data_IF_801586107460
#
_entry.id   IF_801586107460
#
_cell.length_a   1.000
_cell.length_b   1.000
_cell.length_c   1.000
_cell.angle_alpha   90.00
_cell.angle_beta   90.00
_cell.angle_gamma   90.00
#
_symmetry.space_group_name_H-M   'P 1'
#
loop_
_entity.id
_entity.type
_entity.pdbx_description
1 polymer ?
#
# COMPACT_ATOMS: atom_id res chain seq x y z
N UNK A 1 -39.50 -16.96 -19.86
CA UNK A 1 -38.44 -17.23 -19.40
C UNK A 1 -37.63 -15.84 -19.11
N UNK A 2 -37.58 -15.19 -18.18
CA UNK A 2 -36.41 -14.15 -18.40
C UNK A 2 -35.14 -14.41 -17.43
N UNK A 3 -34.09 -14.68 -18.20
CA UNK A 3 -32.54 -15.04 -18.23
C UNK A 3 -31.96 -13.42 -17.71
N UNK A 4 -32.23 -13.66 -15.91
CA UNK A 4 -31.78 -12.32 -15.81
C UNK A 4 -30.62 -12.42 -15.53
N UNK A 5 -29.72 -11.20 -15.93
CA UNK A 5 -28.16 -11.46 -16.28
C UNK A 5 -27.55 -10.69 -14.72
N UNK A 6 -27.59 -12.31 -13.81
CA UNK A 6 -27.21 -11.40 -12.37
C UNK A 6 -25.69 -11.60 -12.54
N UNK A 7 -24.54 -11.77 -13.53
CA UNK A 7 -23.28 -11.95 -13.45
C UNK A 7 -23.42 -10.75 -13.37
N UNK A 8 -23.92 -10.02 -14.80
CA UNK A 8 -23.51 -8.50 -14.87
C UNK A 8 -23.84 -7.91 -13.87
N UNK A 9 -24.41 -7.52 -12.64
CA UNK A 9 -24.87 -7.20 -11.59
C UNK A 9 -24.04 -6.91 -10.30
N UNK A 10 -23.40 -8.30 -9.86
CA UNK A 10 -22.26 -8.48 -9.11
C UNK A 10 -21.43 -7.65 -9.68
N UNK A 11 -20.86 -8.27 -10.88
CA UNK A 11 -19.38 -7.28 -11.51
C UNK A 11 -19.40 -5.59 -11.43
N UNK A 12 -20.51 -5.42 -11.48
CA UNK A 12 -20.80 -3.71 -11.42
C UNK A 12 -20.98 -3.64 -10.07
N UNK A 13 -21.33 -4.16 -9.21
CA UNK A 13 -21.34 -3.57 -7.30
C UNK A 13 -19.57 -4.31 -7.24
N UNK A 14 -19.08 -4.98 -7.87
CA UNK A 14 -17.63 -5.25 -7.14
C UNK A 14 -16.45 -3.82 -7.54
N UNK A 15 -16.87 -3.59 -8.72
CA UNK A 15 -16.43 -2.45 -9.18
C UNK A 15 -16.69 -1.06 -9.12
N UNK A 16 -17.82 -1.04 -8.61
CA UNK A 16 -18.43 0.24 -7.67
C UNK A 16 -17.51 0.11 -5.90
N UNK A 17 -17.63 -0.72 -5.55
CA UNK A 17 -17.00 -0.78 -4.14
C UNK A 17 -15.66 -1.17 -4.30
N UNK A 18 -14.70 -1.58 -5.14
CA UNK A 18 -13.41 -1.36 -5.37
C UNK A 18 -12.70 0.41 -5.65
N UNK A 19 -13.88 0.77 -6.79
CA UNK A 19 -13.56 2.25 -6.78
C UNK A 19 -13.87 3.19 -5.51
N UNK A 20 -14.63 2.94 -4.99
CA UNK A 20 -15.08 3.82 -3.68
C UNK A 20 -13.83 3.48 -2.47
N UNK A 21 -13.25 1.69 -2.36
CA UNK A 21 -12.21 1.78 -1.67
C UNK A 21 -11.28 2.35 -2.53
N UNK A 22 -10.67 2.42 -3.52
CA UNK A 22 -9.32 3.68 -3.79
C UNK A 22 -9.38 4.80 -3.62
N UNK A 23 -10.24 5.15 -3.50
CA UNK A 23 -10.87 6.56 -3.44
C UNK A 23 -10.49 7.06 -1.95
N UNK A 24 -10.59 5.88 -1.27
CA UNK A 24 -10.84 5.70 0.57
C UNK A 24 -9.53 6.04 0.97
N UNK A 25 -8.60 5.11 0.25
CA UNK A 25 -7.15 5.05 0.16
C UNK A 25 -6.12 6.32 0.03
N UNK A 26 -6.62 6.91 -1.45
CA UNK A 26 -6.25 8.46 -1.70
C UNK A 26 -6.22 9.51 -0.68
N UNK A 27 -7.41 9.38 -0.11
CA UNK A 27 -7.28 10.04 0.76
C UNK A 27 -6.74 9.83 2.36
N UNK A 28 -6.73 8.52 2.75
CA UNK A 28 -5.72 8.03 3.38
C UNK A 28 -4.52 8.47 3.32
N UNK A 29 -3.66 8.12 1.96
CA UNK A 29 -2.39 8.91 1.41
C UNK A 29 -2.56 10.05 2.11
N UNK A 30 -3.45 10.71 1.45
CA UNK A 30 -3.12 12.26 1.63
C UNK A 30 -2.92 12.66 3.14
N UNK A 31 -3.59 12.34 4.42
CA UNK A 31 -4.02 12.29 5.28
C UNK A 31 -2.69 11.49 6.22
N UNK A 32 -1.86 10.11 6.24
CA UNK A 32 -0.46 10.37 6.45
C UNK A 32 0.54 10.47 6.07
N UNK A 33 0.94 10.72 4.96
CA UNK A 33 1.72 11.35 3.91
C UNK A 33 2.13 12.96 4.96
N UNK A 34 3.85 12.73 4.71
CA UNK A 34 4.62 13.73 6.27
C UNK A 34 5.62 14.87 5.26
N UNK A 35 5.80 14.25 4.18
CA UNK A 35 7.08 15.15 3.50
C UNK A 35 6.45 15.23 1.61
N UNK A 36 5.59 14.95 1.64
CA UNK A 36 5.00 15.37 0.29
C UNK A 36 4.19 16.61 -0.04
N UNK A 37 4.05 17.26 -0.71
CA UNK A 37 3.45 19.28 -1.04
C UNK A 37 2.02 18.38 -0.75
N UNK A 38 0.91 18.94 0.28
CA UNK A 38 -0.13 18.58 -0.04
C UNK A 38 -0.79 19.13 -0.89
N UNK A 39 -0.62 20.76 -1.63
CA UNK A 39 -1.02 20.74 -3.19
C UNK A 39 -1.06 19.63 -3.98
N UNK A 40 0.20 18.62 -4.12
CA UNK A 40 0.48 18.21 -5.25
C UNK A 40 -0.28 16.85 -5.26
N UNK A 41 -0.53 16.33 -3.70
CA UNK A 41 -1.70 15.34 -3.15
C UNK A 41 -2.92 15.72 -3.59
N UNK A 42 -3.12 16.81 -3.07
CA UNK A 42 -4.89 16.94 -3.71
C UNK A 42 -4.36 17.08 -5.18
N UNK A 43 -3.80 17.75 -5.70
CA UNK A 43 -3.97 17.82 -7.03
C UNK A 43 -3.74 16.15 -7.50
N UNK A 44 -2.76 15.55 -7.57
CA UNK A 44 -3.23 14.20 -7.77
C UNK A 44 -4.40 13.56 -7.62
N UNK A 45 -5.37 13.74 -6.61
CA UNK A 45 -6.65 13.11 -6.64
C UNK A 45 -7.37 13.38 -7.77
N UNK A 46 -7.59 15.00 -7.72
CA UNK A 46 -8.50 16.00 -8.73
C UNK A 46 -7.75 16.24 -10.31
N UNK A 47 -6.82 15.76 -10.31
CA UNK A 47 -6.43 15.76 -12.03
C UNK A 47 -7.34 15.41 -12.78
N UNK A 48 -7.40 16.58 -13.57
CA UNK A 48 -7.75 16.31 -15.15
C UNK A 48 -6.62 15.44 -16.02
N UNK A 49 -7.21 14.39 -17.14
CA UNK A 49 -5.75 13.78 -17.35
C UNK A 49 -4.97 14.47 -18.72
N UNK A 50 -5.15 15.75 -18.77
CA UNK A 50 -4.46 16.68 -19.73
C UNK A 50 -3.76 17.79 -18.67
N UNK A 51 -4.08 17.87 -17.21
CA UNK A 51 -3.18 18.68 -16.00
C UNK A 51 -1.61 18.84 -16.42
N UNK A 52 -0.88 19.66 -16.12
CA UNK A 52 0.23 19.65 -15.39
C UNK A 52 0.47 19.40 -14.60
N UNK A 53 1.31 18.85 -13.52
CA UNK A 53 1.02 18.66 -12.16
C UNK A 53 2.07 19.54 -11.51
N UNK A 54 1.68 20.73 -10.46
CA UNK A 54 1.59 22.22 -10.22
C UNK A 54 3.15 21.93 -9.58
N UNK A 55 4.50 22.46 -9.50
CA UNK A 55 5.69 22.96 -8.98
C UNK A 55 5.07 22.61 -7.09
N UNK A 56 6.12 21.88 -6.47
CA UNK A 56 6.21 22.10 -4.93
C UNK A 56 5.67 23.82 -4.03
N UNK A 57 5.11 23.59 -3.33
CA UNK A 57 4.51 24.93 -3.06
C UNK A 57 5.38 25.70 -2.15
N UNK A 58 6.04 25.13 -1.18
CA UNK A 58 6.86 25.10 -0.23
C UNK A 58 6.46 26.21 1.05
N UNK A 59 5.05 25.54 1.00
CA UNK A 59 4.38 26.53 2.08
C UNK A 59 3.18 26.03 3.13
N UNK A 60 3.14 24.50 2.66
CA UNK A 60 2.03 23.64 3.50
C UNK A 60 2.95 23.32 4.54
N UNK A 61 2.63 22.87 5.54
CA UNK A 61 2.65 21.94 6.55
C UNK A 61 3.77 20.33 6.48
N UNK A 62 3.58 20.08 5.12
CA UNK A 62 4.39 18.52 4.91
C UNK A 62 5.68 19.33 3.76
N UNK A 63 5.50 20.25 3.45
CA UNK A 63 6.53 21.21 2.85
C UNK A 63 7.50 21.79 3.88
N UNK A 64 7.08 22.48 5.18
CA UNK A 64 7.73 23.27 5.93
C UNK A 64 8.68 21.97 7.31
N UNK A 65 7.81 20.97 7.04
CA UNK A 65 8.30 19.64 8.17
C UNK A 65 9.65 19.11 7.15
N UNK A 66 9.67 18.98 5.60
CA UNK A 66 10.23 18.52 4.74
C UNK A 66 11.60 19.24 4.61
N UNK A 67 11.42 20.96 4.62
CA UNK A 67 12.44 21.36 4.44
C UNK A 67 13.58 21.06 5.94
N UNK A 68 12.40 21.59 7.12
CA UNK A 68 13.31 21.80 8.39
C UNK A 68 13.97 20.04 8.37
N UNK A 69 13.41 18.98 8.64
CA UNK A 69 14.06 17.59 8.46
C UNK A 69 15.00 17.44 7.42
N UNK A 70 14.71 17.95 6.11
CA UNK A 70 15.75 16.83 5.58
C UNK A 70 15.82 15.77 5.19
N UNK A 71 14.72 14.98 4.90
CA UNK A 71 14.66 13.67 5.08
C UNK A 71 15.92 13.24 4.02
N UNK A 72 16.48 12.20 4.19
CA UNK A 72 17.39 11.60 2.98
C UNK A 72 16.07 10.05 2.24
N UNK A 73 16.04 10.93 1.23
CA UNK A 73 15.57 9.84 0.27
C UNK A 73 16.03 8.56 0.38
N UNK A 74 15.72 7.10 0.17
CA UNK A 74 16.08 5.78 -0.16
C UNK A 74 15.54 5.24 -1.04
N UNK A 75 15.99 4.41 -1.53
CA UNK A 75 15.57 3.53 -2.85
C UNK A 75 15.15 2.17 -1.88
N UNK A 76 13.84 2.48 -2.20
CA UNK A 76 12.95 1.17 -1.51
C UNK A 76 12.77 -0.34 -2.64
N UNK A 77 13.47 0.32 -3.62
CA UNK A 77 13.13 -0.92 -4.63
C UNK A 77 13.32 -2.61 -4.25
N UNK A 78 14.38 -2.49 -4.05
CA UNK A 78 14.50 -4.29 -3.35
C UNK A 78 13.56 -4.46 -1.89
N UNK A 79 13.46 -3.77 -1.30
CA UNK A 79 12.19 -3.64 -0.19
C UNK A 79 10.92 -4.01 -0.62
N UNK A 80 10.73 -3.07 -1.81
CA UNK A 80 9.08 -3.58 -1.85
C UNK A 80 9.10 -4.95 -2.91
N UNK A 81 10.24 -4.39 -3.84
CA UNK A 81 10.46 -6.33 -4.55
C UNK A 81 9.93 -7.70 -3.47
N UNK A 82 11.11 -7.79 -2.29
CA UNK A 82 10.79 -8.37 -1.33
C UNK A 82 9.34 -8.62 -0.51
N UNK A 83 8.84 -7.31 -0.70
CA UNK A 83 7.11 -7.75 0.25
C UNK A 83 6.55 -8.12 -0.61
N UNK A 84 6.62 -7.75 -1.98
CA UNK A 84 5.48 -8.36 -3.17
C UNK A 84 5.79 -9.92 -3.38
N UNK A 85 6.96 -10.38 -3.05
CA UNK A 85 7.60 -12.34 -3.23
C UNK A 85 6.86 -12.32 -1.66
N UNK A 86 6.83 -11.70 -0.63
CA UNK A 86 6.08 -12.81 0.63
C UNK A 86 4.71 -12.49 0.16
N UNK A 87 4.01 -11.05 -0.27
CA UNK A 87 2.50 -11.03 -0.60
C UNK A 87 1.93 -12.65 -1.47
N UNK A 88 2.84 -12.77 -2.58
CA UNK A 88 2.29 -13.68 -3.44
C UNK A 88 2.71 -14.91 -3.10
N UNK A 89 3.55 -15.12 -1.98
CA UNK A 89 3.78 -16.56 -1.72
C UNK A 89 2.21 -17.03 -0.46
N UNK A 90 2.54 -15.95 0.39
CA UNK A 90 1.41 -16.05 1.57
C UNK A 90 -0.17 -15.96 0.79
N UNK A 91 -0.60 -15.37 -0.12
CA UNK A 91 -2.07 -15.17 -1.07
C UNK A 91 -2.20 -16.52 -1.75
N UNK A 92 -0.95 -17.46 -1.80
CA UNK A 92 -1.43 -18.93 -1.93
C UNK A 92 -1.95 -20.23 -0.68
N UNK A 93 -1.92 -19.33 0.74
CA UNK A 93 -2.26 -20.01 1.73
C UNK A 93 -3.92 -19.56 2.32
N UNK A 94 -4.48 -20.46 2.68
CA UNK A 94 -5.84 -20.13 3.12
C UNK A 94 -5.62 -19.26 4.24
N UNK A 95 -6.60 -18.32 4.63
CA UNK A 95 -6.83 -17.07 5.91
C UNK A 95 -5.18 -16.42 6.35
N UNK A 96 -4.82 -15.88 5.47
CA UNK A 96 -3.76 -15.08 5.66
C UNK A 96 -4.40 -13.58 5.53
N UNK A 97 -3.51 -12.50 6.80
CA UNK A 97 -4.36 -11.07 6.86
C UNK A 97 -2.82 -10.69 6.02
N UNK A 98 -3.31 -9.08 6.30
CA UNK A 98 -2.18 -7.96 6.48
C UNK A 98 -1.20 -8.16 7.30
N UNK A 99 -1.55 -8.62 8.61
CA UNK A 99 -0.22 -8.65 9.20
C UNK A 99 0.37 -10.00 9.16
N UNK A 100 -0.22 -10.95 8.61
CA UNK A 100 0.67 -12.24 8.58
C UNK A 100 2.06 -11.71 7.68
N UNK A 101 1.35 -10.94 6.42
CA UNK A 101 2.66 -10.85 5.62
C UNK A 101 3.56 -9.59 6.26
N UNK A 102 3.01 -8.25 6.55
CA UNK A 102 3.94 -7.90 8.04
C UNK A 102 4.68 -8.58 8.70
N UNK A 103 4.30 -9.71 9.46
CA UNK A 103 5.10 -10.48 10.14
C UNK A 103 6.41 -11.41 9.86
N UNK A 104 6.08 -12.05 8.45
CA UNK A 104 7.24 -12.28 7.82
C UNK A 104 7.86 -11.69 6.61
N UNK A 105 7.15 -10.64 6.48
CA UNK A 105 8.08 -9.71 6.02
C UNK A 105 9.28 -9.14 6.99
N UNK A 106 9.00 -9.12 7.84
CA UNK A 106 9.64 -8.87 8.66
C UNK A 106 11.08 -9.58 9.63
N UNK A 107 10.57 -10.59 9.65
CA UNK A 107 10.92 -11.75 10.25
C UNK A 107 10.86 -11.98 11.23
N UNK A 108 9.23 -11.36 11.71
CA UNK A 108 8.52 -11.52 13.27
C UNK A 108 8.59 -13.18 13.20
N UNK A 109 8.65 -13.75 14.88
CA UNK A 109 8.44 -14.92 15.62
C UNK A 109 7.02 -15.07 15.90
N UNK A 110 6.10 -14.32 15.74
CA UNK A 110 4.75 -14.92 16.23
C UNK A 110 4.53 -16.18 16.10
N UNK A 111 3.83 -17.09 17.44
CA UNK A 111 3.48 -17.76 17.43
C UNK A 111 2.55 -18.61 15.95
N UNK A 112 1.65 -17.48 15.21
CA UNK A 112 1.38 -17.85 13.98
C UNK A 112 2.34 -18.46 12.99
N UNK A 113 3.14 -17.14 12.54
CA UNK A 113 4.57 -17.48 11.86
C UNK A 113 5.56 -19.09 12.26
N UNK A 114 5.40 -19.73 13.14
CA UNK A 114 5.66 -21.43 14.22
C UNK A 114 5.14 -21.80 13.46
N UNK A 115 3.86 -21.53 13.83
CA UNK A 115 2.94 -22.81 13.59
C UNK A 115 2.46 -23.13 12.23
N UNK A 116 2.55 -21.86 11.25
CA UNK A 116 2.32 -22.39 9.95
C UNK A 116 4.06 -22.56 9.27
N UNK A 117 4.71 -22.43 9.91
CA UNK A 117 6.10 -22.80 9.48
C UNK A 117 6.50 -21.40 8.28
N UNK A 118 6.58 -20.78 8.68
CA UNK A 118 6.70 -19.28 7.42
C UNK A 118 8.16 -19.19 7.60
N UNK A 119 8.42 -19.89 8.83
CA UNK A 119 10.08 -19.34 9.11
C UNK A 119 10.96 -20.11 8.67
N UNK A 120 10.71 -21.15 8.07
CA UNK A 120 11.42 -21.89 7.25
C UNK A 120 11.35 -21.77 5.80
N UNK A 121 10.91 -20.58 5.01
CA UNK A 121 10.70 -20.33 3.78
C UNK A 121 11.87 -19.19 3.18
N UNK A 122 12.25 -19.75 1.84
CA UNK A 122 13.35 -19.02 1.76
C UNK A 122 13.58 -17.35 1.66
N UNK A 123 12.13 -16.60 1.66
CA UNK A 123 11.59 -15.26 1.35
C UNK A 123 11.49 -14.62 2.86
N UNK A 124 11.73 -15.84 3.64
CA UNK A 124 11.88 -15.46 5.30
C UNK A 124 13.40 -14.78 5.29
N UNK A 125 13.38 -13.79 6.13
CA UNK A 125 14.80 -12.81 5.80
C UNK A 125 15.43 -13.85 7.39
N UNK A 126 16.88 -13.39 6.87
CA UNK A 126 17.26 -14.24 8.20
C UNK A 126 17.75 -13.38 9.00
N UNK A 127 17.67 -12.00 9.02
CA UNK A 127 17.48 -10.92 10.19
C UNK A 127 16.50 -9.96 10.19
N UNK A 128 15.71 -9.94 11.81
CA UNK A 128 15.01 -9.36 12.11
C UNK A 128 15.12 -8.16 11.13
N UNK A 129 14.08 -7.04 10.72
CA UNK A 129 14.06 -6.08 10.28
C UNK A 129 13.53 -4.85 10.96
N UNK A 130 13.94 -4.01 11.37
CA UNK A 130 13.36 -2.96 12.01
C UNK A 130 12.51 -1.82 11.07
N UNK A 131 10.91 -1.94 11.53
CA UNK A 131 10.18 -0.92 10.36
C UNK A 131 10.19 0.09 11.43
#
# INVERSE_FOLDING_TARGET
ESIIDIPTNEQNLTNKLERAANKIFEVFYYCISQYECRQQLIWQYQAWPDENKPSVCNKCDNCIKRIANKPKLLDGKDEIMKLLEVVEFLSQEEQVSPDDVVDVFRGGKTARVKQKKWDTLPIYPSEKKRC
#
